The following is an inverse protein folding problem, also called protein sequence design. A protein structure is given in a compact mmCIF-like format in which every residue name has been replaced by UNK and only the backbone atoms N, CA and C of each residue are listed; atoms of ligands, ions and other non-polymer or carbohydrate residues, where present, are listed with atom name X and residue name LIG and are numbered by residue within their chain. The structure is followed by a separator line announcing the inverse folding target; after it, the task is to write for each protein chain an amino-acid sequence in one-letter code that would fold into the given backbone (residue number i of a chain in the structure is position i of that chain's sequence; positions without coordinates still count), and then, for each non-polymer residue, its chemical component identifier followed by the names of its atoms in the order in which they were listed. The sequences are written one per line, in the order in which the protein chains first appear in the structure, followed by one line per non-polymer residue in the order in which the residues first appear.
data_IF_213419621190
#
_entry.id   IF_213419621190
#
_cell.length_a   1.000
_cell.length_b   1.000
_cell.length_c   1.000
_cell.angle_alpha   90.00
_cell.angle_beta   90.00
_cell.angle_gamma   90.00
#
_symmetry.space_group_name_H-M   'P 1'
#
loop_
_entity.id
_entity.type
_entity.pdbx_description
1 polymer ?
#
# COMPACT_ATOMS: atom_id res chain seq x y z
N UNK A 1 -14.07 5.03 -1.93
CA UNK A 1 -13.02 5.22 -2.72
C UNK A 1 -12.32 4.18 -3.41
N UNK A 2 -12.26 3.34 -4.21
CA UNK A 2 -11.19 2.38 -4.56
C UNK A 2 -9.76 2.91 -5.02
N UNK A 3 -8.69 1.79 -4.81
CA UNK A 3 -7.62 2.26 -5.15
C UNK A 3 -7.21 2.18 -7.13
N UNK A 4 -7.11 2.57 -7.79
CA UNK A 4 -7.45 2.97 -9.02
C UNK A 4 -6.03 1.31 -9.48
N UNK A 5 -6.55 0.99 -10.76
CA UNK A 5 -5.70 -0.25 -11.20
C UNK A 5 -4.22 -0.27 -10.97
N UNK A 6 -3.68 1.18 -12.13
CA UNK A 6 -2.24 0.90 -12.19
C UNK A 6 -1.34 0.95 -10.41
N UNK A 7 -2.07 1.68 -9.22
CA UNK A 7 -1.69 1.39 -7.74
C UNK A 7 -1.76 -0.02 -7.66
N UNK A 8 -2.86 -0.38 -7.75
CA UNK A 8 -3.05 -1.89 -7.45
C UNK A 8 -1.91 -2.71 -8.31
N UNK A 9 -1.58 -2.78 -9.89
CA UNK A 9 -0.58 -3.32 -10.16
C UNK A 9 1.02 -3.42 -9.78
N UNK A 10 1.23 -2.58 -8.86
CA UNK A 10 2.28 -2.32 -7.98
C UNK A 10 1.99 -2.88 -6.81
N UNK A 11 0.80 -2.55 -6.02
CA UNK A 11 1.32 -3.21 -4.45
C UNK A 11 0.66 -4.50 -4.94
N UNK A 12 0.50 -4.89 -5.82
CA UNK A 12 -0.06 -7.09 -5.55
C UNK A 12 1.48 -7.19 -6.24
N UNK A 13 2.20 -6.62 -6.26
CA UNK A 13 3.91 -7.51 -6.45
C UNK A 13 4.10 -7.88 -5.36
N UNK A 14 5.16 -8.76 -5.08
CA UNK A 14 6.28 -9.12 -3.84
C UNK A 14 7.32 -8.31 -4.13
N UNK A 15 7.79 -7.52 -3.38
CA UNK A 15 8.68 -6.51 -2.88
C UNK A 15 9.58 -7.78 -1.41
N UNK A 16 11.03 -6.39 -1.66
CA UNK A 16 11.99 -7.31 -0.19
C UNK A 16 10.95 -7.62 0.89
N UNK A 17 10.77 -8.39 1.51
CA UNK A 17 10.34 -8.47 3.07
C UNK A 17 10.83 -7.66 3.73
N UNK A 18 9.85 -7.06 4.67
CA UNK A 18 10.26 -6.08 6.22
C UNK A 18 10.53 -4.66 5.42
N UNK A 19 10.43 -3.93 4.62
CA UNK A 19 10.69 -2.91 4.36
C UNK A 19 10.07 -1.98 3.70
N UNK A 20 10.48 -0.89 3.67
CA UNK A 20 9.87 0.45 2.83
C UNK A 20 10.09 0.82 1.83
N UNK A 21 9.06 0.60 1.17
CA UNK A 21 9.19 0.71 -0.65
C UNK A 21 8.94 2.72 -0.88
N UNK A 22 9.71 3.44 -1.06
CA UNK A 22 8.82 4.65 -1.77
C UNK A 22 9.06 5.13 -3.18
N UNK A 23 7.90 5.25 -3.80
CA UNK A 23 8.40 5.45 -5.52
C UNK A 23 7.04 6.91 -5.71
N UNK A 24 7.88 7.11 -6.74
CA UNK A 24 7.23 8.70 -7.46
C UNK A 24 6.30 8.09 -8.45
N UNK A 25 4.87 8.26 -8.27
CA UNK A 25 3.70 7.92 -9.56
C UNK A 25 2.90 9.42 -10.05
N UNK A 26 3.47 9.60 -11.05
CA UNK A 26 2.93 11.11 -11.49
C UNK A 26 3.22 11.99 -10.89
N UNK A 27 1.98 12.86 -9.95
CA UNK A 27 2.22 13.62 -9.41
C UNK A 27 2.13 13.53 -7.85
N UNK A 28 1.63 12.10 -7.66
CA UNK A 28 1.76 11.39 -6.26
C UNK A 28 3.05 10.68 -5.90
N UNK A 29 3.75 10.79 -4.34
CA UNK A 29 4.43 10.07 -4.38
C UNK A 29 3.55 8.83 -3.59
N UNK A 30 4.04 7.80 -3.63
CA UNK A 30 3.66 5.96 -2.94
C UNK A 30 5.00 6.30 -2.17
N UNK A 31 4.13 5.63 -1.00
CA UNK A 31 5.08 4.52 0.04
C UNK A 31 4.76 3.13 1.07
N UNK A 32 5.03 2.33 0.64
CA UNK A 32 4.38 1.11 1.31
C UNK A 32 5.11 0.21 1.93
N UNK A 33 4.54 -0.10 2.90
CA UNK A 33 5.48 -1.40 3.64
C UNK A 33 5.27 -2.64 3.41
N UNK A 34 5.81 -3.44 3.34
CA UNK A 34 5.90 -4.25 3.27
C UNK A 34 5.85 -5.62 4.07
N UNK A 35 5.29 -6.84 4.11
CA UNK A 35 5.76 -8.06 5.39
C UNK A 35 6.89 -8.38 5.68
N UNK A 36 7.32 -9.43 6.32
CA UNK A 36 7.87 -10.70 6.50
C UNK A 36 7.63 -11.56 4.35
N UNK A 37 6.89 -11.99 4.35
CA UNK A 37 6.94 -11.95 2.81
C UNK A 37 6.33 -11.37 1.70
N UNK A 38 7.14 -9.86 1.93
CA UNK A 38 7.65 -9.11 0.52
C UNK A 38 6.26 -8.48 0.30
N UNK A 39 5.08 -8.66 0.61
CA UNK A 39 3.17 -8.20 0.50
C UNK A 39 3.76 -7.03 1.25
N UNK A 40 2.87 -6.31 0.33
CA UNK A 40 2.68 -4.89 0.31
C UNK A 40 1.28 -4.66 1.25
N UNK A 41 1.43 -4.59 2.12
CA UNK A 41 0.65 -4.45 3.81
C UNK A 41 0.09 -3.02 3.88
N UNK A 42 0.71 -1.92 3.34
CA UNK A 42 0.66 -0.36 3.91
C UNK A 42 0.50 0.22 2.70
N UNK A 43 0.12 1.16 2.66
CA UNK A 43 0.23 2.39 1.67
C UNK A 43 -0.35 3.67 1.28
N UNK A 44 0.77 4.93 1.61
CA UNK A 44 0.15 6.08 1.62
C UNK A 44 0.36 6.74 -0.02
N UNK A 45 -0.37 7.81 -0.03
CA UNK A 45 -0.53 8.13 -1.24
C UNK A 45 -0.62 9.66 -1.20
N UNK A 46 -0.52 10.30 -1.73
CA UNK A 46 -0.04 11.74 -1.62
C UNK A 46 0.99 12.96 -1.93
N UNK A 47 1.39 13.36 -1.45
CA UNK A 47 2.98 14.34 -1.66
C UNK A 47 3.59 14.36 -0.40
N UNK A 48 4.97 13.96 -0.45
CA UNK A 48 5.94 14.08 0.41
C UNK A 48 6.24 15.86 0.96
N UNK A 49 6.05 15.91 2.22
CA UNK A 49 6.08 17.47 2.58
C UNK A 49 7.64 17.30 2.90
N UNK A 50 8.28 18.63 3.28
CA UNK A 50 9.15 19.20 3.69
C UNK A 50 10.13 18.25 4.79
N UNK A 51 8.93 17.77 5.42
CA UNK A 51 9.67 17.07 6.79
C UNK A 51 9.76 15.73 6.10
N UNK A 52 9.44 15.01 5.01
CA UNK A 52 9.62 14.00 4.55
C UNK A 52 8.49 13.12 4.62
N UNK A 53 7.02 13.49 5.25
CA UNK A 53 6.20 12.85 4.96
C UNK A 53 5.62 12.93 4.33
N UNK A 54 4.67 11.86 3.48
CA UNK A 54 3.65 11.57 3.12
C UNK A 54 2.43 11.73 3.07
N UNK A 55 1.84 13.26 2.57
CA UNK A 55 0.64 13.46 3.07
C UNK A 55 -0.25 13.54 2.36
N UNK A 56 -1.31 12.31 2.04
CA UNK A 56 -2.31 11.94 1.48
C UNK A 56 -3.48 11.38 2.06
N UNK A 57 -3.60 10.32 1.21
CA UNK A 57 -4.87 9.45 1.69
C UNK A 57 -3.59 7.82 2.44
N UNK A 58 -3.90 7.19 3.39
CA UNK A 58 -3.34 5.90 4.13
C UNK A 58 -4.39 4.74 3.49
N UNK A 59 -3.96 3.81 3.02
CA UNK A 59 -4.73 2.64 2.73
C UNK A 59 -4.14 1.10 3.33
N UNK A 60 -4.85 0.30 3.94
CA UNK A 60 -4.39 -0.89 4.67
C UNK A 60 -4.67 -2.23 3.79
N UNK A 61 -4.47 -3.24 3.22
CA UNK A 61 -4.58 -4.48 2.74
C UNK A 61 -4.94 -5.09 3.68
N UNK A 62 -6.34 -5.32 3.22
CA UNK A 62 -7.12 -6.61 4.36
C UNK A 62 -6.70 -7.99 3.50
N UNK A 63 -6.33 -8.88 3.71
CA UNK A 63 -6.14 -10.14 3.02
C UNK A 63 -6.67 -11.17 3.77
N UNK A 64 -7.60 -12.01 3.61
CA UNK A 64 -8.21 -12.85 4.38
C UNK A 64 -7.85 -14.17 3.45
N UNK A 65 -7.22 -15.08 4.00
CA UNK A 65 -6.95 -16.58 3.71
C UNK A 65 -7.94 -17.62 4.61
N UNK A 66 -8.45 -18.52 3.78
CA UNK A 66 -9.43 -19.56 4.53
C UNK A 66 -7.90 -20.48 5.33
N UNK A 67 -8.64 -21.40 5.74
CA UNK A 67 -7.89 -22.31 6.60
C UNK A 67 -6.98 -23.21 5.72
N UNK A 68 -7.59 -23.15 4.45
CA UNK A 68 -6.08 -24.18 3.39
C UNK A 68 -4.99 -23.00 2.78
N UNK A 69 -5.49 -21.90 3.64
CA UNK A 69 -3.95 -20.68 3.13
C UNK A 69 -4.50 -20.09 1.63
N UNK A 70 -5.93 -20.16 0.83
CA UNK A 70 -6.11 -20.06 -0.51
C UNK A 70 -6.92 -18.25 -0.07
N UNK A 71 -6.27 -17.08 -0.92
CA UNK A 71 -6.91 -16.19 -0.71
C UNK A 71 -8.39 -16.27 -1.08
N UNK A 72 -9.04 -15.63 0.76
CA UNK A 72 -10.18 -15.35 0.17
C UNK A 72 -11.00 -13.98 -0.28
N UNK A 73 -10.37 -12.99 0.35
CA UNK A 73 -10.56 -11.85 -0.08
C UNK A 73 -8.93 -11.03 0.51
N UNK A 74 -9.36 -10.12 -1.14
CA UNK A 74 -7.88 -8.78 -0.98
C UNK A 74 -8.53 -7.66 -1.32
N UNK A 75 -8.45 -6.73 -0.42
CA UNK A 75 -9.26 -5.42 -0.93
C UNK A 75 -8.28 -4.47 0.48
N UNK A 76 -7.77 -3.16 -0.90
CA UNK A 76 -7.50 -2.32 0.22
C UNK A 76 -8.76 -1.69 0.58
N UNK A 77 -8.24 -1.23 2.22
CA UNK A 77 -9.41 -0.48 2.59
C UNK A 77 -8.37 1.12 3.08
N UNK A 78 -9.17 2.07 2.52
CA UNK A 78 -8.63 3.62 2.98
C UNK A 78 -9.27 3.74 4.43
N UNK A 79 -8.32 3.75 5.19
CA UNK A 79 -7.97 4.41 6.69
C UNK A 79 -8.14 6.02 7.02
N UNK A 80 -8.06 7.16 5.83
CA UNK A 80 -8.51 8.46 5.50
C UNK A 80 -7.24 9.05 5.50
N UNK A 81 -7.38 10.43 6.01
CA UNK A 81 -6.31 11.04 5.46
C UNK A 81 -5.25 10.90 6.67
N UNK A 82 -3.99 10.62 6.05
CA UNK A 82 -2.82 11.02 7.03
C UNK A 82 -2.35 12.44 7.20
N UNK A 83 -2.76 12.73 8.26
CA UNK A 83 -2.27 14.49 8.62
C UNK A 83 -0.85 14.89 8.88
#
# INVERSE_FOLDING_TARGET
MSLKDPILAIVNKIYEPSTMVERKFGRYDLAFKTDSEGRPILLFIGKKNEQGQIVGDRYSRRLKTDDKGNPIKDHWERKGKSS
#
